data_IF_430627764982
#
_entry.id   IF_430627764982
#
_cell.length_a   1.000
_cell.length_b   1.000
_cell.length_c   1.000
_cell.angle_alpha   90.00
_cell.angle_beta   90.00
_cell.angle_gamma   90.00
#
_symmetry.space_group_name_H-M   'P 1'
#
loop_
_entity.id
_entity.type
_entity.pdbx_description
1 polymer ?
#
# COMPACT_ATOMS: atom_id res chain seq x y z
N UNK A 1 24.06 -7.28 -32.15
CA UNK A 1 23.05 -6.44 -32.05
C UNK A 1 21.46 -6.50 -31.96
N UNK A 2 21.21 -7.32 -30.98
CA UNK A 2 19.54 -7.35 -30.47
C UNK A 2 19.10 -6.08 -29.68
N UNK A 3 18.48 -5.01 -30.01
CA UNK A 3 18.32 -3.82 -29.41
C UNK A 3 16.44 -4.44 -28.82
N UNK A 4 16.53 -5.87 -28.29
CA UNK A 4 14.67 -5.74 -27.78
C UNK A 4 14.91 -4.79 -26.43
N UNK A 5 13.79 -3.82 -27.00
CA UNK A 5 13.40 -2.95 -25.81
C UNK A 5 13.11 -3.65 -24.48
N UNK A 6 14.08 -3.99 -23.31
CA UNK A 6 13.74 -4.93 -22.34
C UNK A 6 12.82 -3.49 -21.28
N UNK A 7 11.73 -4.17 -20.96
CA UNK A 7 10.94 -3.56 -19.76
C UNK A 7 11.33 -3.42 -18.66
N UNK A 8 11.87 -2.21 -17.52
CA UNK A 8 12.06 -2.53 -16.73
C UNK A 8 11.01 -2.82 -15.51
N UNK A 9 11.86 -4.01 -14.66
CA UNK A 9 10.57 -3.82 -13.44
C UNK A 9 11.09 -3.44 -12.44
N UNK A 10 10.55 -2.89 -11.42
CA UNK A 10 10.84 -2.35 -9.77
C UNK A 10 10.25 -2.89 -8.60
N UNK A 11 10.45 -2.96 -7.40
CA UNK A 11 9.74 -2.89 -6.37
C UNK A 11 8.69 -1.89 -5.85
N UNK A 12 8.16 -1.91 -5.00
CA UNK A 12 7.14 -1.32 -4.32
C UNK A 12 8.41 0.17 -3.31
N UNK A 13 9.45 -0.60 -3.30
CA UNK A 13 10.57 0.83 -2.81
C UNK A 13 10.41 1.99 -3.74
N UNK A 14 10.38 2.21 -4.65
CA UNK A 14 10.47 2.86 -6.10
C UNK A 14 9.31 3.58 -5.57
N UNK A 15 8.63 3.77 -4.93
CA UNK A 15 7.69 4.53 -4.37
C UNK A 15 7.54 5.89 -3.73
N UNK A 16 8.66 5.48 -3.20
CA UNK A 16 9.77 6.53 -2.04
C UNK A 16 10.43 7.38 -3.03
N UNK A 17 11.01 6.92 -4.05
CA UNK A 17 12.49 7.55 -4.23
C UNK A 17 11.97 8.48 -6.16
N UNK A 18 11.30 10.14 -5.12
CA UNK A 18 10.98 10.92 -5.97
C UNK A 18 12.36 11.26 -7.14
N UNK A 19 13.48 10.39 -7.06
CA UNK A 19 14.52 10.64 -7.90
C UNK A 19 14.97 9.93 -9.00
N UNK A 20 14.01 8.74 -9.55
CA UNK A 20 14.50 7.89 -10.41
C UNK A 20 13.68 8.33 -11.75
N UNK A 21 12.87 9.71 -11.89
CA UNK A 21 12.43 10.14 -13.17
C UNK A 21 13.70 11.01 -13.47
N UNK A 22 14.63 11.53 -12.80
CA UNK A 22 16.21 11.81 -13.15
C UNK A 22 16.57 11.40 -14.02
N UNK A 23 16.76 9.63 -13.86
CA UNK A 23 17.88 9.12 -14.83
C UNK A 23 16.57 8.55 -16.28
N UNK A 24 17.17 8.86 -16.94
CA UNK A 24 16.69 9.12 -18.72
C UNK A 24 16.44 7.12 -18.44
N UNK A 25 17.31 6.56 -18.27
CA UNK A 25 16.99 5.14 -19.06
C UNK A 25 16.56 4.26 -17.56
N UNK A 26 15.75 5.16 -16.65
CA UNK A 26 14.61 4.28 -15.70
C UNK A 26 13.02 4.79 -16.37
N UNK A 27 13.23 5.86 -17.20
CA UNK A 27 11.82 6.00 -17.85
C UNK A 27 11.31 4.71 -18.88
N UNK A 28 10.09 5.03 -18.32
CA UNK A 28 8.80 4.24 -18.69
C UNK A 28 9.20 2.76 -18.28
N UNK A 29 9.90 2.60 -16.81
CA UNK A 29 9.60 1.42 -16.23
C UNK A 29 8.97 1.78 -15.74
N UNK A 30 8.78 0.23 -15.23
CA UNK A 30 7.13 -0.20 -13.93
C UNK A 30 7.79 -0.68 -12.89
N UNK A 31 7.08 -0.55 -11.53
CA UNK A 31 6.65 -0.89 -10.64
C UNK A 31 5.71 -0.78 -9.68
N UNK A 32 4.75 -1.88 -8.96
CA UNK A 32 3.62 -2.33 -8.40
C UNK A 32 4.01 -1.68 -6.83
N UNK A 33 2.77 -0.83 -6.17
CA UNK A 33 3.29 -0.36 -5.25
C UNK A 33 1.57 -0.46 -4.60
N UNK A 34 1.49 -0.13 -3.58
CA UNK A 34 0.54 0.44 -3.01
C UNK A 34 -0.14 1.77 -3.18
N UNK A 35 -1.79 1.81 -3.26
CA UNK A 35 -2.13 3.19 -3.40
C UNK A 35 -1.56 4.47 -2.71
N UNK A 36 -1.50 5.63 -2.85
CA UNK A 36 -0.74 6.47 -2.40
C UNK A 36 -2.10 7.47 -1.55
N UNK A 37 -3.17 7.27 -2.37
CA UNK A 37 -4.03 8.77 -2.40
C UNK A 37 -5.13 8.53 -0.90
N UNK A 38 -5.10 7.62 -0.05
CA UNK A 38 -5.26 7.72 1.55
C UNK A 38 -3.64 8.23 2.54
N UNK A 39 -3.09 7.40 2.25
CA UNK A 39 -1.57 7.88 2.97
C UNK A 39 -1.43 9.28 2.82
N UNK A 40 -1.29 10.08 1.56
CA UNK A 40 -1.60 11.74 1.43
C UNK A 40 -2.29 12.28 2.31
N UNK A 41 -3.65 11.80 2.75
CA UNK A 41 -4.26 12.10 3.92
C UNK A 41 -4.06 12.18 5.03
N UNK A 42 -3.60 10.82 5.94
CA UNK A 42 -3.15 10.60 6.73
C UNK A 42 -1.58 11.45 7.28
N UNK A 43 -1.05 11.46 5.75
CA UNK A 43 0.25 12.35 6.54
C UNK A 43 -0.07 13.83 6.57
N UNK A 44 -0.93 14.05 5.69
CA UNK A 44 -0.95 15.91 6.23
C UNK A 44 -1.79 15.94 7.57
N UNK A 45 -2.59 15.25 8.22
CA UNK A 45 -2.84 15.28 9.34
C UNK A 45 -2.38 14.74 10.52
N UNK A 46 -1.69 14.06 10.44
CA UNK A 46 -0.37 13.72 10.80
C UNK A 46 0.98 14.80 10.98
N UNK A 47 1.15 15.55 9.89
CA UNK A 47 1.84 16.66 9.77
C UNK A 47 1.58 17.71 10.92
N UNK A 48 0.12 18.15 10.40
CA UNK A 48 -0.91 19.15 11.33
C UNK A 48 -0.66 19.05 12.99
N UNK A 49 -0.49 17.91 13.62
CA UNK A 49 -0.72 17.38 14.65
C UNK A 49 0.71 17.29 15.07
N UNK A 50 1.44 16.65 14.65
CA UNK A 50 2.77 16.79 14.74
C UNK A 50 4.39 17.52 14.81
N UNK A 51 4.28 18.02 13.89
CA UNK A 51 4.66 19.19 12.88
C UNK A 51 5.95 18.79 11.64
N UNK A 52 5.24 17.04 11.49
CA UNK A 52 6.39 16.54 10.78
C UNK A 52 5.55 15.53 9.71
N UNK A 53 6.09 14.76 8.89
CA UNK A 53 5.53 13.69 8.24
C UNK A 53 6.07 12.48 8.71
N UNK A 54 4.33 11.50 9.30
CA UNK A 54 4.81 10.10 8.88
C UNK A 54 6.19 9.43 8.53
N UNK A 55 6.65 8.24 8.74
CA UNK A 55 7.38 7.20 8.24
C UNK A 55 6.28 6.32 7.50
N UNK A 56 6.60 6.23 5.95
CA UNK A 56 5.38 5.63 5.44
C UNK A 56 5.24 4.12 5.80
N UNK A 57 6.26 3.47 6.62
CA UNK A 57 5.39 2.29 7.41
C UNK A 57 4.76 2.62 8.23
N UNK A 58 4.60 3.91 8.80
CA UNK A 58 3.50 4.05 9.87
C UNK A 58 1.99 3.87 9.52
N UNK A 59 1.52 3.68 8.09
CA UNK A 59 0.25 3.42 7.63
C UNK A 59 0.11 1.94 8.01
N UNK A 60 1.07 1.31 7.81
CA UNK A 60 0.86 -0.40 8.26
C UNK A 60 0.01 -0.53 10.24
N UNK A 61 0.81 0.50 11.00
CA UNK A 61 0.58 0.49 12.25
C UNK A 61 -0.93 1.04 12.34
N UNK A 62 -1.11 2.24 11.47
CA UNK A 62 -2.74 2.53 11.76
C UNK A 62 -3.36 1.55 11.07
N UNK A 63 -3.30 1.04 9.98
CA UNK A 63 -4.56 0.11 9.56
C UNK A 63 -4.41 -1.22 10.70
N UNK A 64 -3.30 -1.50 11.39
CA UNK A 64 -3.22 -2.85 11.96
C UNK A 64 -4.36 -2.28 13.60
N UNK A 65 -4.53 -1.05 13.95
CA UNK A 65 -5.14 -0.73 14.97
C UNK A 65 -6.30 -0.41 14.33
N UNK A 66 -6.99 -0.09 13.23
CA UNK A 66 -8.36 0.18 12.54
C UNK A 66 -8.70 -1.57 12.57
N UNK A 67 -8.02 -2.53 12.10
CA UNK A 67 -8.57 -3.98 11.56
C UNK A 67 -8.45 -4.12 13.09
N UNK A 68 -8.07 -4.10 13.96
CA UNK A 68 -8.08 -4.68 15.62
C UNK A 68 -9.47 -4.11 16.21
N UNK A 69 -9.72 -2.69 15.87
CA UNK A 69 -10.88 -2.21 16.13
C UNK A 69 -12.12 -2.76 15.54
N UNK A 70 -11.96 -3.30 13.93
CA UNK A 70 -12.82 -3.97 13.46
C UNK A 70 -13.05 -5.05 13.89
N UNK A 71 -12.32 -6.36 13.82
CA UNK A 71 -12.62 -7.20 14.62
C UNK A 71 -13.22 -7.26 15.91
N UNK A 72 -12.66 -6.56 16.99
CA UNK A 72 -13.15 -6.64 18.18
C UNK A 72 -14.60 -5.74 18.60
N UNK A 73 -15.14 -5.02 17.71
CA UNK A 73 -16.42 -4.81 17.05
C UNK A 73 -17.72 -5.08 17.98
N UNK A 74 -17.49 -6.39 18.02
CA UNK A 74 -18.72 -7.34 19.04
C UNK A 74 -17.77 -8.08 20.03
N UNK A 75 -16.82 -8.04 19.85
CA UNK A 75 -16.10 -9.35 21.07
C UNK A 75 -16.32 -9.03 22.44
N UNK A 76 -16.75 -9.81 23.34
CA UNK A 76 -17.34 -9.29 24.96
C UNK A 76 -15.79 -9.70 25.36
N UNK A 77 -15.62 -8.49 26.35
CA UNK A 77 -13.96 -9.01 27.29
C UNK A 77 -14.40 -9.92 28.15
N UNK A 78 -13.07 -10.84 28.52
CA UNK A 78 -13.43 -12.23 28.95
C UNK A 78 -13.25 -13.50 28.19
N UNK A 79 -13.71 -13.62 27.05
CA UNK A 79 -13.93 -14.20 25.90
C UNK A 79 -12.35 -14.27 25.15
N UNK A 80 -12.38 -15.49 24.33
CA UNK A 80 -11.43 -15.42 23.42
C UNK A 80 -11.65 -14.64 22.08
N UNK A 81 -10.18 -13.84 21.59
CA UNK A 81 -10.37 -13.34 21.06
C UNK A 81 -10.55 -13.64 19.22
N UNK A 82 -11.88 -13.26 18.56
CA UNK A 82 -12.01 -13.21 17.64
C UNK A 82 -11.30 -13.58 16.20
N UNK A 83 -10.39 -14.48 16.06
CA UNK A 83 -9.20 -14.37 15.70
C UNK A 83 -9.48 -14.78 13.88
N UNK A 84 -10.36 -15.66 14.12
CA UNK A 84 -11.01 -16.27 12.78
C UNK A 84 -11.50 -15.35 11.68
N UNK A 85 -12.13 -13.79 12.36
CA UNK A 85 -12.35 -12.96 11.36
C UNK A 85 -11.66 -12.66 10.33
N UNK A 86 -9.88 -12.82 11.11
CA UNK A 86 -8.94 -12.12 10.02
C UNK A 86 -9.06 -12.65 8.48
N UNK A 87 -9.58 -13.75 8.82
CA UNK A 87 -9.84 -14.75 7.07
C UNK A 87 -11.00 -14.44 6.59
N UNK A 88 -11.35 -13.28 6.60
CA UNK A 88 -12.79 -12.87 6.35
C UNK A 88 -12.37 -12.56 4.32
N UNK A 89 -13.11 -13.46 3.39
CA UNK A 89 -12.87 -13.47 1.95
C UNK A 89 -12.94 -12.35 1.65
N UNK A 90 -13.97 -11.34 1.57
CA UNK A 90 -13.88 -9.56 1.37
C UNK A 90 -12.38 -9.06 1.82
N UNK A 91 -12.20 -9.43 2.64
CA UNK A 91 -10.61 -9.04 3.03
C UNK A 91 -10.98 -7.70 4.10
N UNK A 92 -9.94 -6.33 3.79
CA UNK A 92 -10.17 -5.17 4.64
C UNK A 92 -9.78 -3.95 3.83
N UNK A 93 -10.61 -3.24 3.85
CA UNK A 93 -10.12 -1.80 3.24
C UNK A 93 -9.03 -1.21 4.85
N UNK A 94 -7.87 -0.40 4.35
CA UNK A 94 -6.90 0.31 4.70
C UNK A 94 -6.20 1.64 4.05
N UNK A 95 -5.38 2.06 5.06
CA UNK A 95 -5.14 3.18 4.19
C UNK A 95 -4.05 2.88 3.07
N UNK A 96 -3.28 1.89 3.10
CA UNK A 96 -2.80 1.30 2.28
C UNK A 96 -3.48 0.62 1.01
N UNK A 97 -5.06 0.88 0.68
CA UNK A 97 -5.90 -0.14 0.23
C UNK A 97 -6.41 -1.49 0.73
N UNK A 98 -7.05 -2.00 -0.27
CA UNK A 98 -7.19 -3.37 0.44
C UNK A 98 -6.83 -4.27 0.82
N UNK A 99 -6.98 -5.29 1.42
CA UNK A 99 -5.66 -6.69 1.69
C UNK A 99 -6.25 -7.95 2.75
N UNK A 100 -6.16 -8.81 2.51
CA UNK A 100 -7.15 -9.66 3.22
C UNK A 100 -5.83 -10.78 3.62
N UNK A 101 -5.74 -11.85 4.45
CA UNK A 101 -4.74 -12.50 5.13
C UNK A 101 -5.18 -13.53 4.35
N UNK A 102 -4.57 -14.71 4.13
CA UNK A 102 -4.27 -15.98 3.84
C UNK A 102 -4.32 -17.24 5.10
N UNK A 103 -4.51 -18.45 4.67
CA UNK A 103 -4.49 -19.04 5.84
C UNK A 103 -2.89 -19.04 6.65
N UNK A 104 -1.99 -18.99 6.50
CA UNK A 104 -0.59 -19.13 6.68
C UNK A 104 -0.72 -17.42 7.53
N UNK A 105 -1.40 -16.54 7.73
CA UNK A 105 -1.47 -15.27 8.24
C UNK A 105 -0.66 -14.20 7.63
N UNK A 106 -0.60 -14.32 6.66
CA UNK A 106 0.22 -13.75 5.17
C UNK A 106 -0.71 -12.84 4.62
N UNK A 107 -0.42 -11.74 5.08
CA UNK A 107 -1.09 -10.67 4.19
C UNK A 107 -1.27 -10.23 2.88
N UNK A 108 -2.18 -10.92 1.81
CA UNK A 108 -2.17 -10.16 0.22
C UNK A 108 -3.16 -8.69 0.10
N UNK A 109 -2.30 -7.86 -0.63
CA UNK A 109 -2.28 -6.58 -0.96
C UNK A 109 -2.98 -6.39 -2.15
N UNK A 110 -4.25 -5.41 -2.58
CA UNK A 110 -3.96 -5.25 -3.87
C UNK A 110 -3.05 -3.76 -4.15
N UNK A 111 -2.54 -4.31 -5.52
CA UNK A 111 -1.19 -2.68 -5.76
C UNK A 111 -1.72 -2.25 -6.72
N UNK A 112 -1.43 -1.53 -7.58
CA UNK A 112 -1.04 -0.77 -8.13
C UNK A 112 -0.09 -0.68 -9.50
N UNK A 113 -0.09 -0.32 -10.33
CA UNK A 113 1.03 -0.33 -11.41
C UNK A 113 1.45 1.09 -11.78
N UNK A 114 2.48 1.65 -11.65
CA UNK A 114 2.73 2.82 -11.86
C UNK A 114 4.31 2.83 -12.90
N UNK A 115 4.39 3.86 -13.51
CA UNK A 115 4.54 3.60 -14.59
C UNK A 115 5.93 5.22 -14.12
N UNK A 116 7.56 5.07 -14.31
CA UNK A 116 8.43 6.05 -14.05
C UNK A 116 8.06 6.96 -15.51
N UNK A 117 7.88 8.30 -15.27
CA UNK A 117 7.96 9.47 -15.94
C UNK A 117 9.53 10.69 -15.50
N UNK A 118 9.52 11.62 -16.24
CA UNK A 118 10.50 12.21 -16.03
C UNK A 118 10.21 13.05 -14.55
N UNK A 119 9.29 13.76 -14.35
CA UNK A 119 8.50 14.51 -13.10
C UNK A 119 8.01 13.61 -12.18
N UNK A 120 8.02 12.26 -11.69
CA UNK A 120 7.42 11.43 -10.99
C UNK A 120 6.81 10.65 -11.40
N UNK A 121 5.84 9.40 -10.98
CA UNK A 121 5.87 8.44 -11.38
C UNK A 121 3.72 8.71 -11.81
N UNK A 122 3.05 7.61 -12.63
CA UNK A 122 2.00 7.48 -13.17
C UNK A 122 1.03 6.34 -13.20
N UNK A 123 0.42 6.28 -12.31
CA UNK A 123 -0.09 4.94 -12.33
C UNK A 123 -0.90 4.79 -13.69
N UNK A 124 -0.59 3.34 -14.18
CA UNK A 124 -1.18 3.06 -15.59
C UNK A 124 -1.95 1.90 -15.55
N UNK A 125 -2.60 1.07 -14.40
CA UNK A 125 -3.47 0.23 -13.66
C UNK A 125 -3.44 0.48 -12.22
N UNK A 126 -4.64 0.52 -12.20
CA UNK A 126 -5.18 1.44 -10.35
C UNK A 126 -5.23 0.03 -9.81
N UNK A 127 -5.11 0.11 -8.40
CA UNK A 127 -5.35 -0.77 -7.62
C UNK A 127 -6.79 -1.34 -7.91
N UNK A 128 -7.08 -2.29 -7.73
CA UNK A 128 -8.40 -2.90 -7.53
C UNK A 128 -9.19 -2.44 -6.07
N UNK A 129 -10.35 -2.26 -5.93
CA UNK A 129 -10.81 -1.63 -5.01
C UNK A 129 -12.18 -2.58 -4.28
N UNK A 130 -12.06 -3.92 -4.64
CA UNK A 130 -12.63 -5.60 -4.24
C UNK A 130 -11.41 -6.15 -4.73
N UNK A 131 -11.93 -7.93 -3.99
CA UNK A 131 -11.13 -9.15 -4.12
C UNK A 131 -11.95 -10.01 -5.20
#
# INVERSE_FOLDING_TARGET
KSGGNKQILGTELWNTDATLGGNAAMRGSWFASVSDGLYGQLAAKYRTRYGKAPYRLASLGYDSVLLTVRIARDWKPGTIFPASRLLAEDGFGGIDGIFRFNNRGIAVRALEVSEVGAGGFRVIDPAPTKW
#
